data_IF_966850753982
#
_entry.id   IF_966850753982
#
_cell.length_a   1.000
_cell.length_b   1.000
_cell.length_c   1.000
_cell.angle_alpha   90.00
_cell.angle_beta   90.00
_cell.angle_gamma   90.00
#
_symmetry.space_group_name_H-M   'P 1'
#
loop_
_entity.id
_entity.type
_entity.pdbx_description
1 polymer ?
#
# COMPACT_ATOMS: atom_id res chain seq x y z
N UNK A 1 -6.96 -5.13 -7.69
CA UNK A 1 -8.05 -3.45 -6.88
C UNK A 1 -8.07 -3.46 -5.49
N UNK A 2 -7.63 -3.13 -4.50
CA UNK A 2 -7.94 -2.87 -3.28
C UNK A 2 -9.50 -2.09 -2.60
N UNK A 3 -9.75 -2.47 -1.51
CA UNK A 3 -11.16 -1.71 -0.83
C UNK A 3 -11.23 -0.03 -1.20
N UNK A 4 -10.61 0.41 -1.84
CA UNK A 4 -10.35 1.89 -1.77
C UNK A 4 -10.75 2.18 -3.33
N UNK A 5 -10.37 0.78 -3.92
CA UNK A 5 -11.55 1.09 -5.28
C UNK A 5 -10.28 1.80 -6.36
N UNK A 6 -8.87 1.74 -6.44
CA UNK A 6 -7.65 2.73 -6.74
C UNK A 6 -6.53 1.71 -7.31
N UNK A 7 -5.54 1.14 -8.48
CA UNK A 7 -4.78 1.07 -8.94
C UNK A 7 -3.34 1.39 -9.58
N UNK A 8 -3.44 2.59 -9.14
CA UNK A 8 -2.02 3.30 -9.28
C UNK A 8 -1.35 3.49 -8.48
N UNK A 9 -1.05 2.63 -7.41
CA UNK A 9 -0.65 2.41 -5.70
C UNK A 9 -0.70 2.25 -4.66
N UNK A 10 -0.37 2.18 -3.55
CA UNK A 10 -0.62 1.71 -2.32
C UNK A 10 -2.00 3.10 -1.65
N UNK A 11 -2.62 2.83 -1.43
CA UNK A 11 -4.07 3.27 -0.89
C UNK A 11 -4.55 3.02 0.42
N UNK A 12 -5.07 3.53 0.91
CA UNK A 12 -5.90 3.35 2.81
C UNK A 12 -6.68 4.14 3.18
N UNK A 13 -7.86 3.94 3.57
CA UNK A 13 -8.99 4.35 4.14
C UNK A 13 -8.60 4.95 5.70
N UNK A 14 -8.79 5.37 6.42
CA UNK A 14 -9.12 6.06 8.05
C UNK A 14 -10.22 6.37 7.86
N UNK A 15 -11.15 5.81 9.20
CA UNK A 15 -12.02 6.86 9.56
C UNK A 15 -11.71 7.92 10.09
N UNK A 16 -12.38 9.20 10.02
CA UNK A 16 -12.03 10.35 10.89
C UNK A 16 -11.58 10.72 12.22
N UNK A 17 -12.45 9.54 13.41
CA UNK A 17 -12.21 9.11 14.55
C UNK A 17 -10.97 8.04 14.69
N UNK A 18 -10.30 7.43 14.09
CA UNK A 18 -9.51 6.31 14.16
C UNK A 18 -8.16 7.86 13.91
N UNK A 19 -7.28 7.00 15.26
CA UNK A 19 -6.12 7.30 15.77
C UNK A 19 -4.77 7.20 15.19
N UNK A 20 -3.79 7.06 15.10
CA UNK A 20 -2.63 6.73 13.88
C UNK A 20 -2.36 4.76 14.68
N UNK A 21 -2.45 4.99 15.70
CA UNK A 21 -2.35 3.34 16.33
C UNK A 21 -3.62 2.48 15.56
N UNK A 22 -4.52 2.79 15.60
CA UNK A 22 -5.37 1.99 14.44
C UNK A 22 -5.66 1.91 13.10
N UNK A 23 -5.10 2.93 12.45
CA UNK A 23 -5.31 2.97 11.25
C UNK A 23 -4.07 3.52 10.42
N UNK A 24 -3.43 2.94 9.07
CA UNK A 24 -3.18 2.08 8.64
C UNK A 24 -4.14 0.68 8.91
N UNK A 25 -5.37 -0.18 8.86
CA UNK A 25 -5.20 -1.16 9.05
C UNK A 25 -4.47 -2.40 8.37
N UNK A 26 -4.42 -3.33 8.64
CA UNK A 26 -3.48 -4.26 8.51
C UNK A 26 -3.48 -5.46 7.09
N UNK A 27 -4.55 -5.29 6.49
CA UNK A 27 -4.62 -5.84 5.09
C UNK A 27 -3.81 -4.27 4.33
N UNK A 28 -3.99 -2.66 4.68
CA UNK A 28 -3.53 -1.72 3.80
C UNK A 28 -2.14 -1.91 4.03
N UNK A 29 -1.39 -2.79 5.01
CA UNK A 29 0.20 -2.45 5.47
C UNK A 29 0.61 -3.57 4.53
N UNK A 30 -0.04 -4.89 4.56
CA UNK A 30 0.47 -6.23 3.80
C UNK A 30 0.46 -5.51 2.36
N UNK A 31 -0.89 -4.51 1.31
CA UNK A 31 -0.83 -4.27 0.45
C UNK A 31 0.11 -3.67 -0.06
N UNK A 32 0.93 -3.12 1.16
CA UNK A 32 1.87 -1.65 0.60
C UNK A 32 2.67 -2.24 0.62
N UNK A 33 2.98 -3.14 0.87
CA UNK A 33 4.76 -4.47 1.38
C UNK A 33 4.86 -4.72 0.15
N UNK A 34 3.60 -5.55 -0.91
CA UNK A 34 3.39 -6.46 -1.61
C UNK A 34 4.18 -4.99 -2.74
N UNK A 35 3.34 -3.82 -3.06
CA UNK A 35 3.61 -2.89 -3.78
C UNK A 35 4.90 -2.27 -3.90
N UNK A 36 5.71 -2.02 -2.67
CA UNK A 36 6.65 -1.92 -2.76
C UNK A 36 7.87 -3.13 -2.87
N UNK A 37 7.51 -4.53 -2.72
CA UNK A 37 8.40 -5.49 -3.48
C UNK A 37 8.08 -5.53 -4.95
N UNK A 38 7.16 -5.13 -5.59
CA UNK A 38 7.12 -5.13 -6.91
C UNK A 38 7.49 -3.94 -7.42
N UNK A 39 7.41 -2.94 -6.89
CA UNK A 39 8.30 -2.08 -7.46
C UNK A 39 10.03 -2.05 -7.33
N UNK A 40 10.35 -2.14 -6.31
CA UNK A 40 11.74 -2.73 -6.22
C UNK A 40 12.45 -3.56 -7.04
N UNK A 41 11.13 -4.94 -7.40
CA UNK A 41 11.75 -5.77 -8.34
C UNK A 41 11.80 -5.45 -9.85
N UNK A 42 11.15 -4.77 -9.41
CA UNK A 42 10.81 -3.68 -11.21
C UNK A 42 11.95 -2.74 -11.42
N UNK A 43 12.22 -1.81 -10.41
CA UNK A 43 13.84 -0.96 -10.06
C UNK A 43 15.07 -2.03 -10.80
N UNK A 44 15.06 -3.10 -9.89
CA UNK A 44 15.93 -3.63 -9.91
C UNK A 44 16.26 -3.88 -11.56
N UNK A 45 15.20 -4.63 -12.45
CA UNK A 45 15.43 -5.17 -14.07
C UNK A 45 16.47 -3.63 -14.29
N UNK A 46 15.68 -2.40 -14.21
CA UNK A 46 16.19 -0.96 -15.05
C UNK A 46 17.36 -0.75 -14.94
N UNK A 47 18.31 -1.09 -13.96
CA UNK A 47 19.72 -1.04 -13.32
C UNK A 47 20.24 -1.79 -14.13
N UNK A 48 21.02 -0.75 -15.33
CA UNK A 48 21.79 -1.48 -15.68
C UNK A 48 23.31 -1.51 -15.14
#
# INVERSE_FOLDING_TARGET
MNWTGGWGGALAISPSDASADEAPPSGDLETATLFGKRVAEFAAKLKR
#
